data_IF_038386722167
#
_entry.id   IF_038386722167
#
_cell.length_a   1.000
_cell.length_b   1.000
_cell.length_c   1.000
_cell.angle_alpha   90.00
_cell.angle_beta   90.00
_cell.angle_gamma   90.00
#
_symmetry.space_group_name_H-M   'P 1'
#
loop_
_entity.id
_entity.type
_entity.pdbx_description
1 polymer ?
#
# COMPACT_ATOMS: atom_id res chain seq x y z
N UNK A 1 -18.07 0.77 12.21
CA UNK A 1 -18.61 2.12 12.60
C UNK A 1 -19.74 2.37 11.80
N UNK A 2 -20.15 2.84 10.79
CA UNK A 2 -21.43 3.23 9.74
C UNK A 2 -22.22 2.40 9.46
N UNK A 3 -21.59 1.01 9.37
CA UNK A 3 -22.68 -0.32 8.93
C UNK A 3 -23.36 -0.88 10.55
N UNK A 4 -23.10 -0.50 11.78
CA UNK A 4 -23.70 -0.45 12.81
C UNK A 4 -24.68 0.18 13.24
N UNK A 5 -24.10 1.85 12.59
CA UNK A 5 -25.00 2.56 13.10
C UNK A 5 -26.62 2.16 12.15
N UNK A 6 -26.53 2.02 10.78
CA UNK A 6 -27.27 1.18 10.11
C UNK A 6 -28.66 0.50 10.96
N UNK A 7 -28.04 -0.54 12.07
CA UNK A 7 -28.89 -1.47 13.03
C UNK A 7 -29.40 -1.09 13.59
N UNK A 8 -28.14 0.33 14.67
CA UNK A 8 -29.13 0.64 15.98
C UNK A 8 -29.97 1.66 15.73
N UNK A 9 -29.80 2.69 15.13
CA UNK A 9 -30.22 4.33 14.56
C UNK A 9 -30.43 4.59 12.95
N UNK A 10 -31.03 3.71 12.41
CA UNK A 10 -30.86 4.15 11.29
C UNK A 10 -31.62 5.38 10.31
N UNK A 11 -32.44 5.69 11.14
CA UNK A 11 -32.68 7.55 11.08
C UNK A 11 -31.78 8.56 11.15
N UNK A 12 -30.56 8.35 11.74
CA UNK A 12 -29.46 8.99 12.21
C UNK A 12 -28.21 8.60 11.78
N UNK A 13 -28.06 7.40 10.03
CA UNK A 13 -26.93 6.78 9.46
C UNK A 13 -26.70 8.26 8.80
N UNK A 14 -27.37 9.10 7.99
CA UNK A 14 -26.93 10.16 6.99
C UNK A 14 -25.96 11.20 8.33
N UNK A 15 -26.24 11.28 9.24
CA UNK A 15 -25.50 12.22 10.15
C UNK A 15 -23.91 11.86 10.68
N UNK A 16 -24.62 10.20 11.05
CA UNK A 16 -23.17 10.34 11.29
C UNK A 16 -22.10 9.56 9.55
N UNK A 17 -22.39 10.02 8.89
CA UNK A 17 -21.93 9.52 7.58
C UNK A 17 -21.22 10.97 7.44
N UNK A 18 -21.30 12.03 8.09
CA UNK A 18 -20.86 12.90 7.77
C UNK A 18 -19.74 13.53 8.50
N UNK A 19 -19.84 12.58 9.79
CA UNK A 19 -18.76 12.61 11.05
C UNK A 19 -17.16 12.51 10.30
N UNK A 20 -15.99 12.99 10.68
CA UNK A 20 -14.88 12.51 9.57
C UNK A 20 -14.61 11.80 10.63
N UNK A 21 -13.64 10.87 10.08
CA UNK A 21 -13.04 9.64 11.30
C UNK A 21 -11.58 10.52 11.20
N UNK A 22 -11.15 10.43 13.02
CA UNK A 22 -9.94 10.21 13.46
C UNK A 22 -8.70 10.01 12.95
N UNK A 23 -7.62 11.21 13.27
CA UNK A 23 -6.15 10.69 12.51
C UNK A 23 -6.14 9.11 12.62
N UNK A 24 -6.22 8.59 13.90
CA UNK A 24 -5.74 6.88 14.31
C UNK A 24 -6.72 6.32 13.31
N UNK A 25 -8.38 6.60 13.34
CA UNK A 25 -9.19 5.25 12.57
C UNK A 25 -8.38 5.36 11.20
N UNK A 26 -7.77 6.73 10.42
CA UNK A 26 -7.51 6.73 9.05
C UNK A 26 -6.33 6.04 8.76
N UNK A 27 -5.04 6.30 10.35
CA UNK A 27 -4.28 5.43 9.54
C UNK A 27 -4.34 3.99 9.77
N UNK A 28 -4.86 3.59 10.64
CA UNK A 28 -5.03 2.16 10.74
C UNK A 28 -5.79 1.56 9.56
N UNK A 29 -6.72 2.04 9.14
CA UNK A 29 -7.39 1.64 7.84
C UNK A 29 -5.97 1.44 6.39
N UNK A 30 -5.40 2.57 6.68
CA UNK A 30 -3.99 2.53 5.52
C UNK A 30 -3.48 1.57 6.15
N UNK A 31 -2.78 1.17 7.18
CA UNK A 31 -2.11 0.39 7.38
C UNK A 31 -2.51 -1.04 7.17
N UNK A 32 -3.83 -1.52 7.18
CA UNK A 32 -4.89 -2.47 7.11
C UNK A 32 -4.99 -2.87 5.57
N UNK A 33 -5.01 -1.71 4.62
CA UNK A 33 -5.06 -1.48 3.54
C UNK A 33 -3.18 -2.44 2.64
N UNK A 34 -2.78 -1.93 2.98
CA UNK A 34 -1.12 -2.39 3.04
C UNK A 34 -0.95 -3.46 2.91
N UNK A 35 -1.05 -3.73 4.53
CA UNK A 35 -1.30 -5.31 4.83
C UNK A 35 -1.93 -6.38 3.92
N UNK A 36 -3.24 -5.61 3.14
CA UNK A 36 -4.15 -6.71 2.46
C UNK A 36 -3.57 -6.34 1.09
N UNK A 37 -2.74 -5.07 0.53
CA UNK A 37 -2.18 -5.59 -0.48
C UNK A 37 -1.04 -6.12 -0.60
N UNK A 38 -0.16 -6.31 0.30
CA UNK A 38 1.19 -6.91 0.57
C UNK A 38 1.12 -8.22 0.24
N UNK A 39 -0.37 -8.83 0.68
CA UNK A 39 -0.65 -10.10 1.46
C UNK A 39 -1.19 -10.84 -0.25
N UNK A 40 -1.92 -9.64 -1.01
CA UNK A 40 -2.32 -10.59 -2.50
C UNK A 40 -1.53 -10.23 -3.20
N UNK A 41 -0.21 -9.41 -2.98
CA UNK A 41 0.92 -9.17 -4.12
C UNK A 41 1.96 -10.93 -3.44
N UNK A 42 2.18 -10.87 -2.47
CA UNK A 42 2.64 -12.28 -2.26
C UNK A 42 1.81 -13.65 -3.09
N UNK A 43 0.59 -13.73 -2.33
CA UNK A 43 -0.03 -15.00 -3.29
C UNK A 43 -0.28 -14.92 -4.59
N UNK A 44 -0.33 -13.75 -5.04
CA UNK A 44 0.26 -13.48 -6.89
C UNK A 44 1.31 -13.89 -6.89
N UNK A 45 2.43 -14.02 -6.30
CA UNK A 45 4.16 -14.80 -6.69
C UNK A 45 4.22 -15.60 -6.88
N UNK A 46 3.07 -16.78 -6.12
CA UNK A 46 3.13 -17.80 -6.61
C UNK A 46 2.75 -18.59 -7.94
N UNK A 47 2.40 -17.72 -8.56
CA UNK A 47 1.73 -17.83 -9.97
C UNK A 47 2.61 -17.22 -11.50
N UNK A 48 3.81 -16.27 -10.86
CA UNK A 48 4.57 -15.92 -11.74
C UNK A 48 5.79 -16.99 -12.33
N UNK A 49 5.27 -16.70 -13.77
CA UNK A 49 6.51 -17.43 -14.27
C UNK A 49 7.95 -16.17 -14.38
N UNK A 50 7.22 -15.28 -15.13
CA UNK A 50 8.64 -14.11 -15.07
C UNK A 50 8.32 -13.12 -14.28
N UNK A 51 9.04 -12.27 -13.64
CA UNK A 51 9.37 -10.99 -13.68
C UNK A 51 10.54 -10.47 -13.25
N UNK A 52 10.50 -8.76 -13.06
CA UNK A 52 11.15 -7.37 -13.28
C UNK A 52 10.76 -7.00 -11.79
N UNK A 53 12.19 -6.16 -11.50
CA UNK A 53 11.99 -5.44 -10.41
C UNK A 53 12.36 -3.44 -10.96
N UNK A 54 11.92 -2.78 -10.86
CA UNK A 54 12.14 -2.05 -10.77
C UNK A 54 12.03 -0.75 -9.26
N UNK A 55 13.07 0.60 -9.60
CA UNK A 55 13.48 1.28 -8.55
C UNK A 55 13.73 2.50 -8.60
N UNK A 56 12.31 3.51 -8.47
CA UNK A 56 12.33 4.67 -8.52
C UNK A 56 12.69 5.55 -7.63
N UNK A 57 13.30 6.79 -7.57
CA UNK A 57 13.58 7.26 -6.51
C UNK A 57 12.33 9.14 -6.78
N UNK A 58 11.61 9.08 -6.05
CA UNK A 58 10.71 9.59 -6.03
C UNK A 58 10.64 11.06 -4.79
N UNK A 59 10.02 12.44 -4.41
CA UNK A 59 9.74 13.14 -3.35
C UNK A 59 8.26 12.77 -2.78
N UNK A 60 8.26 13.38 -1.51
CA UNK A 60 7.07 13.16 -0.79
C UNK A 60 6.74 14.51 -0.91
N UNK A 61 5.42 14.78 -0.34
CA UNK A 61 4.70 16.48 -0.16
C UNK A 61 5.80 17.22 0.64
N UNK A 62 6.49 16.62 1.22
CA UNK A 62 7.62 17.32 2.67
C UNK A 62 8.94 16.93 1.56
N UNK A 63 9.20 17.20 0.59
CA UNK A 63 10.11 16.75 -0.52
C UNK A 63 11.28 15.93 -0.14
N UNK A 64 10.70 15.05 1.03
CA UNK A 64 11.54 14.06 1.25
C UNK A 64 11.88 12.45 0.11
N UNK A 65 13.23 12.45 -0.06
CA UNK A 65 13.31 11.55 -1.26
C UNK A 65 12.73 10.00 -0.91
N UNK A 66 12.19 9.76 -1.16
CA UNK A 66 11.62 7.91 -1.23
C UNK A 66 11.97 7.03 -2.31
N UNK A 67 11.93 6.10 -1.98
CA UNK A 67 12.73 4.79 -2.83
C UNK A 67 11.61 3.85 -2.75
N UNK A 68 10.56 3.80 -4.05
CA UNK A 68 10.04 3.27 -4.59
C UNK A 68 10.37 1.68 -5.22
N UNK A 69 9.79 0.58 -4.89
CA UNK A 69 10.07 -0.55 -5.84
C UNK A 69 8.47 -0.96 -6.36
N UNK A 70 8.87 -1.38 -7.63
CA UNK A 70 8.19 -1.60 -8.47
C UNK A 70 8.06 -3.38 -8.79
N UNK A 71 7.43 -4.00 -8.81
CA UNK A 71 7.54 -5.58 -9.52
C UNK A 71 6.31 -5.58 -10.59
N UNK A 72 7.02 -6.17 -11.92
CA UNK A 72 5.91 -6.62 -13.26
C UNK A 72 6.64 -7.61 -13.51
N UNK A 73 5.10 -8.38 -13.23
CA UNK A 73 4.97 -9.89 -13.74
C UNK A 73 4.39 -10.35 -14.95
N UNK A 74 4.34 -11.53 -15.00
CA UNK A 74 3.89 -12.29 -16.24
C UNK A 74 3.21 -13.45 -15.97
N UNK A 75 1.79 -14.18 -15.47
CA UNK A 75 1.45 -15.43 -15.29
C UNK A 75 1.61 -16.35 -16.67
N UNK A 76 0.89 -17.38 -16.40
CA UNK A 76 0.77 -18.44 -17.02
C UNK A 76 0.17 -17.73 -18.33
N UNK A 77 -0.98 -17.32 -18.11
CA UNK A 77 -2.11 -16.72 -19.54
C UNK A 77 -1.32 -15.59 -20.18
N UNK A 78 0.14 -15.40 -19.95
CA UNK A 78 0.80 -13.76 -20.77
C UNK A 78 0.03 -12.66 -19.86
N UNK A 79 -0.83 -12.82 -18.91
CA UNK A 79 -1.00 -11.41 -18.08
C UNK A 79 0.02 -11.04 -17.81
N UNK A 80 0.59 -9.68 -18.21
CA UNK A 80 1.05 -8.88 -17.39
C UNK A 80 0.48 -7.73 -16.36
N UNK A 81 1.72 -8.05 -15.24
CA UNK A 81 0.76 -7.32 -13.87
C UNK A 81 2.05 -6.29 -13.19
N UNK A 82 1.77 -5.49 -12.91
CA UNK A 82 2.35 -4.25 -11.78
C UNK A 82 1.98 -3.49 -10.75
N UNK A 83 2.62 -3.60 -10.09
CA UNK A 83 2.25 -3.78 -8.20
C UNK A 83 3.63 -3.17 -7.58
N UNK A 84 3.14 -1.92 -6.47
CA UNK A 84 4.20 -1.71 -5.46
C UNK A 84 4.61 -2.38 -4.41
N UNK A 85 5.86 -3.17 -4.69
CA UNK A 85 6.58 -4.30 -3.66
C UNK A 85 6.85 -3.43 -2.67
N UNK A 86 7.64 -2.50 -2.28
CA UNK A 86 7.34 -1.30 -1.44
C UNK A 86 7.95 0.10 -1.35
N UNK A 87 7.89 0.54 -0.34
CA UNK A 87 7.99 2.40 -0.32
C UNK A 87 8.79 2.32 0.98
N UNK A 88 9.84 3.46 0.61
CA UNK A 88 10.54 3.52 2.03
C UNK A 88 11.17 5.42 1.74
N UNK A 89 11.33 5.77 3.13
CA UNK A 89 11.57 7.31 3.33
C UNK A 89 12.89 7.08 2.98
N UNK A 90 14.02 8.16 2.64
CA UNK A 90 15.67 7.76 2.54
C UNK A 90 15.80 9.13 2.87
N UNK A 91 15.59 9.24 4.53
CA UNK A 91 15.96 10.14 5.06
C UNK A 91 17.81 10.65 5.02
N UNK A 92 17.83 11.83 4.59
CA UNK A 92 18.90 12.12 4.72
C UNK A 92 20.11 11.27 5.06
N UNK A 93 20.45 10.38 4.54
CA UNK A 93 21.44 9.13 4.75
C UNK A 93 22.39 8.65 3.97
N UNK A 94 22.76 9.32 2.58
CA UNK A 94 23.39 9.34 1.64
C UNK A 94 24.52 8.36 1.67
N UNK A 95 24.39 7.51 2.49
CA UNK A 95 25.70 6.37 2.95
C UNK A 95 25.75 5.07 2.39
N UNK A 96 26.40 5.61 1.68
CA UNK A 96 26.55 4.19 0.30
C UNK A 96 26.31 3.31 0.93
N UNK A 97 25.58 2.29 0.28
CA UNK A 97 25.52 1.00 0.55
C UNK A 97 24.27 0.57 2.12
N UNK A 98 23.55 0.13 1.67
CA UNK A 98 22.36 -0.77 2.62
C UNK A 98 21.49 -1.37 1.74
N UNK A 99 21.24 -1.92 0.36
CA UNK A 99 20.38 -2.58 0.49
C UNK A 99 21.34 -4.31 1.21
N UNK A 100 20.25 -4.53 2.04
CA UNK A 100 19.55 -5.77 2.55
C UNK A 100 18.99 -6.69 1.90
N UNK A 101 19.94 -7.36 1.38
CA UNK A 101 19.56 -8.98 0.36
C UNK A 101 18.23 -9.52 1.13
N UNK A 102 17.46 -9.16 0.74
CA UNK A 102 16.10 -10.41 0.99
C UNK A 102 17.04 -11.77 0.78
#
# INVERSE_FOLDING_TARGET
MIKVIKHICPEKNEQFGTICLSKQTVTRRVEDIASNLHQQLERASETFIWYSVALDESTDVSDTAQLLIFIRSVDENFKITEDIAGLYSMHACTTRLRLRRI
#
